data_IF_687880869839
#
_entry.id   IF_687880869839
#
_cell.length_a   1.000
_cell.length_b   1.000
_cell.length_c   1.000
_cell.angle_alpha   90.00
_cell.angle_beta   90.00
_cell.angle_gamma   90.00
#
_symmetry.space_group_name_H-M   'P 1'
#
loop_
_entity.id
_entity.type
_entity.pdbx_description
1 polymer ?
#
# COMPACT_ATOMS: atom_id res chain seq x y z
N UNK A 1 24.07 -21.70 15.71
CA UNK A 1 24.50 -20.34 16.40
C UNK A 1 23.73 -19.12 17.03
N UNK A 2 23.36 -19.24 17.67
CA UNK A 2 22.53 -18.49 19.14
C UNK A 2 21.58 -17.49 18.13
N UNK A 3 20.04 -17.56 18.04
CA UNK A 3 19.15 -16.52 17.80
C UNK A 3 19.51 -15.25 18.98
N UNK A 4 19.65 -14.11 18.52
CA UNK A 4 19.86 -13.06 19.54
C UNK A 4 18.13 -13.00 19.66
N UNK A 5 17.47 -13.35 20.18
CA UNK A 5 16.09 -12.39 21.08
C UNK A 5 16.53 -11.31 21.49
N UNK A 6 16.03 -9.95 20.55
CA UNK A 6 15.87 -9.17 20.90
C UNK A 6 15.90 -8.81 22.23
N UNK A 7 16.13 -9.01 24.22
CA UNK A 7 15.34 -8.68 24.31
C UNK A 7 14.77 -7.57 25.10
N UNK A 8 13.37 -7.55 25.01
CA UNK A 8 13.01 -5.99 25.39
C UNK A 8 13.11 -5.75 27.07
N UNK A 9 14.21 -4.67 26.86
CA UNK A 9 14.70 -4.41 28.35
C UNK A 9 13.16 -4.21 28.95
N UNK A 10 13.51 -5.05 30.35
CA UNK A 10 12.61 -5.60 31.29
C UNK A 10 11.46 -3.88 32.03
N UNK A 11 12.48 -2.62 31.90
CA UNK A 11 12.14 -1.40 32.36
C UNK A 11 10.93 -0.95 31.29
N UNK A 12 11.07 -1.39 30.03
CA UNK A 12 10.11 -1.04 28.79
C UNK A 12 8.76 -1.93 28.89
N UNK A 13 9.19 -3.20 29.72
CA UNK A 13 7.85 -4.03 29.01
C UNK A 13 7.16 -3.42 30.66
N UNK A 14 7.51 -3.51 31.83
CA UNK A 14 7.31 -2.77 32.93
C UNK A 14 6.83 -1.16 32.88
N UNK A 15 6.82 -0.27 31.65
CA UNK A 15 6.27 1.23 31.11
C UNK A 15 5.23 0.47 30.37
N UNK A 16 4.83 -0.59 29.48
CA UNK A 16 3.73 -0.37 28.72
C UNK A 16 3.02 -1.40 29.73
N UNK A 17 2.91 -1.74 30.86
CA UNK A 17 2.05 -2.54 32.07
C UNK A 17 1.62 -1.48 32.43
N UNK A 18 2.16 -0.66 33.10
CA UNK A 18 1.60 0.70 33.76
C UNK A 18 0.92 1.74 32.96
N UNK A 19 1.27 1.63 31.77
CA UNK A 19 0.17 2.31 31.04
C UNK A 19 -1.01 1.86 30.70
N UNK A 20 -1.23 0.75 30.58
CA UNK A 20 -2.23 -0.32 30.45
C UNK A 20 -3.32 -0.28 31.57
N UNK A 21 -2.42 -0.16 32.93
CA UNK A 21 -3.19 -0.23 33.93
C UNK A 21 -3.80 1.19 34.41
N UNK A 22 -3.25 2.36 34.18
CA UNK A 22 -3.79 3.57 33.88
C UNK A 22 -4.94 3.62 33.26
N UNK A 23 -5.17 3.29 32.16
CA UNK A 23 -6.02 3.20 30.71
C UNK A 23 -7.34 2.21 31.81
N UNK A 24 -6.58 0.65 32.24
CA UNK A 24 -8.09 -0.15 32.20
C UNK A 24 -8.58 0.57 34.13
N UNK A 25 -7.99 1.36 34.90
CA UNK A 25 -8.30 1.99 36.08
C UNK A 25 -9.19 3.09 35.91
N UNK A 26 -9.04 3.35 34.15
CA UNK A 26 -9.65 5.10 34.17
C UNK A 26 -9.45 5.97 34.90
N UNK A 27 -7.72 6.18 35.35
CA UNK A 27 -7.29 7.36 35.95
C UNK A 27 -7.16 8.74 34.55
N UNK A 28 -7.68 10.02 35.39
CA UNK A 28 -7.32 10.80 34.79
C UNK A 28 -6.11 11.87 35.18
N UNK A 29 -5.95 12.59 33.97
CA UNK A 29 -4.71 13.61 34.49
C UNK A 29 -5.22 14.35 35.66
N UNK A 30 -4.23 14.12 36.48
CA UNK A 30 -3.75 14.64 38.19
C UNK A 30 -4.13 13.99 38.85
N UNK A 31 -4.60 12.63 38.93
CA UNK A 31 -5.08 11.58 39.55
C UNK A 31 -3.81 11.43 40.22
N UNK A 32 -3.62 10.53 41.32
CA UNK A 32 -2.86 9.87 42.29
C UNK A 32 -2.95 8.41 41.70
N UNK A 33 -1.60 7.92 41.08
CA UNK A 33 -1.15 6.46 40.53
C UNK A 33 -1.46 5.57 41.63
N UNK A 34 0.32 6.27 42.18
CA UNK A 34 0.99 5.10 43.19
C UNK A 34 2.33 5.40 43.97
N UNK A 35 2.68 4.51 45.02
CA UNK A 35 3.94 5.03 45.08
C UNK A 35 5.20 4.26 44.05
N UNK A 36 6.48 5.13 44.02
CA UNK A 36 7.75 3.54 43.63
C UNK A 36 7.57 2.01 44.30
N UNK A 37 6.75 1.93 45.84
CA UNK A 37 7.06 0.97 46.03
C UNK A 37 5.99 0.45 46.12
N UNK A 38 5.16 0.52 45.77
CA UNK A 38 3.61 0.13 45.50
C UNK A 38 3.88 -0.84 44.13
N UNK A 39 4.68 -0.07 43.45
CA UNK A 39 5.26 -0.66 42.11
C UNK A 39 5.85 -1.49 41.63
N UNK A 40 6.94 -1.82 42.79
CA UNK A 40 7.95 -2.79 43.27
C UNK A 40 7.34 -4.22 43.59
N UNK A 41 6.35 -3.67 44.87
CA UNK A 41 5.58 -4.45 45.04
C UNK A 41 4.56 -6.05 44.31
N UNK A 42 3.75 -4.61 42.96
CA UNK A 42 2.61 -5.44 41.91
C UNK A 42 2.85 -5.64 40.86
N UNK A 43 4.28 -5.39 40.90
CA UNK A 43 5.16 -6.15 39.91
C UNK A 43 6.09 -6.84 39.55
N UNK A 44 6.50 -7.16 41.47
CA UNK A 44 7.31 -7.87 41.17
C UNK A 44 8.86 -7.59 40.77
N UNK A 45 9.17 -6.25 40.63
CA UNK A 45 10.45 -5.83 40.04
C UNK A 45 11.63 -5.01 41.11
N UNK A 46 12.69 -5.25 40.63
CA UNK A 46 13.37 -4.05 41.58
C UNK A 46 13.33 -2.69 41.57
N UNK A 47 13.66 -2.15 42.18
CA UNK A 47 13.32 -0.68 42.60
C UNK A 47 14.22 0.62 41.04
N UNK A 48 15.28 -0.60 40.88
CA UNK A 48 15.78 0.51 39.90
C UNK A 48 15.03 0.32 38.05
N UNK A 49 14.60 -1.03 37.93
CA UNK A 49 13.43 -1.34 36.98
C UNK A 49 12.65 -0.31 37.40
N UNK A 50 11.70 0.02 37.90
CA UNK A 50 10.81 0.97 38.31
C UNK A 50 10.71 1.93 38.22
N UNK A 51 12.30 2.65 38.87
CA UNK A 51 12.30 3.89 38.32
C UNK A 51 12.67 4.53 37.01
N UNK A 52 13.42 3.23 36.36
CA UNK A 52 13.75 3.45 34.84
C UNK A 52 12.52 3.24 33.96
N UNK A 53 11.61 2.66 34.18
CA UNK A 53 9.95 2.39 33.71
C UNK A 53 9.60 4.32 34.12
N UNK A 54 9.00 4.73 35.33
CA UNK A 54 8.80 5.43 35.35
C UNK A 54 9.37 6.54 35.10
N UNK A 55 10.79 7.34 34.99
CA UNK A 55 11.55 8.11 34.00
C UNK A 55 10.90 7.96 32.80
N UNK A 56 10.78 7.18 32.08
CA UNK A 56 10.58 6.59 30.36
C UNK A 56 9.63 7.21 30.62
N UNK A 57 8.16 7.01 31.10
CA UNK A 57 6.96 7.43 31.18
C UNK A 57 6.90 9.41 31.42
N UNK A 58 7.60 9.89 32.75
CA UNK A 58 8.04 10.84 33.22
C UNK A 58 8.13 11.86 31.58
N UNK A 59 9.32 10.97 31.20
CA UNK A 59 10.23 11.59 29.83
C UNK A 59 8.79 11.78 28.97
N UNK A 60 7.93 11.41 28.62
CA UNK A 60 6.83 11.28 27.70
C UNK A 60 5.93 12.00 27.90
N UNK A 61 5.92 13.00 29.61
CA UNK A 61 4.93 13.56 29.53
C UNK A 61 3.90 12.73 30.55
N UNK A 62 3.39 11.58 30.86
CA UNK A 62 2.53 10.94 30.97
C UNK A 62 2.45 10.78 32.58
N UNK A 63 3.53 10.29 33.05
CA UNK A 63 3.35 10.10 34.57
C UNK A 63 4.59 11.68 34.88
N UNK A 64 4.11 11.97 36.68
CA UNK A 64 4.72 13.05 37.26
C UNK A 64 5.11 12.41 38.48
N UNK A 65 6.31 12.35 38.91
CA UNK A 65 6.78 12.48 40.44
C UNK A 65 6.56 13.47 41.33
N UNK A 66 6.24 13.38 42.57
CA UNK A 66 6.22 14.20 43.24
C UNK A 66 6.85 14.05 44.64
N UNK A 67 8.03 14.88 44.72
CA UNK A 67 9.10 14.16 45.96
C UNK A 67 8.28 14.11 46.99
N UNK A 68 8.42 12.82 48.00
CA UNK A 68 7.56 12.77 48.87
C UNK A 68 6.12 12.16 48.77
N UNK A 69 5.16 12.90 47.76
CA UNK A 69 4.27 12.44 47.32
C UNK A 69 3.70 11.64 46.47
N UNK A 70 4.30 10.83 45.71
CA UNK A 70 4.36 9.77 45.00
C UNK A 70 3.75 9.95 43.57
N UNK A 71 3.46 9.30 42.90
CA UNK A 71 3.24 9.14 41.33
C UNK A 71 2.06 9.38 40.86
N UNK A 72 1.95 10.52 39.81
CA UNK A 72 0.59 11.05 39.61
C UNK A 72 0.28 11.16 37.69
N UNK A 73 -0.70 11.05 37.16
CA UNK A 73 -1.15 11.09 36.09
C UNK A 73 -1.05 12.63 35.54
N UNK A 74 0.08 12.62 34.90
CA UNK A 74 0.72 13.83 34.02
C UNK A 74 -0.51 14.38 33.32
N UNK A 75 -0.47 13.70 31.96
CA UNK A 75 -1.80 13.86 30.80
C UNK A 75 -2.08 12.49 30.31
N UNK A 76 -2.91 12.16 30.82
CA UNK A 76 -3.64 11.00 30.07
C UNK A 76 -3.76 10.63 28.42
N UNK A 77 -3.65 12.15 28.02
CA UNK A 77 -3.96 12.00 26.66
C UNK A 77 -2.79 11.43 25.68
N UNK A 78 -1.89 11.63 26.23
CA UNK A 78 -0.56 11.63 25.91
C UNK A 78 0.02 9.49 25.83
N UNK A 79 -1.36 9.06 26.72
CA UNK A 79 -1.77 7.18 26.67
C UNK A 79 -2.25 7.56 25.48
N UNK A 80 -3.23 7.69 25.49
CA UNK A 80 -3.60 7.62 24.19
C UNK A 80 -3.11 7.99 22.74
N UNK A 81 -2.32 8.73 22.66
CA UNK A 81 -1.14 9.04 21.53
C UNK A 81 -0.13 7.90 21.38
N UNK A 82 0.45 7.50 22.49
CA UNK A 82 1.34 6.71 22.90
C UNK A 82 0.99 5.06 22.34
N UNK A 83 -0.55 4.36 22.37
CA UNK A 83 -0.83 3.40 22.77
C UNK A 83 -1.04 3.54 20.93
N UNK A 84 -1.27 4.38 20.25
CA UNK A 84 -1.66 4.66 18.59
C UNK A 84 -0.22 4.46 18.32
N UNK A 85 1.03 4.91 18.78
CA UNK A 85 2.05 5.50 18.11
C UNK A 85 2.97 4.03 18.51
N UNK A 86 2.54 2.84 19.55
CA UNK A 86 2.90 1.44 19.54
C UNK A 86 2.73 0.08 18.32
N UNK A 87 1.80 0.53 17.47
CA UNK A 87 1.32 0.08 16.44
C UNK A 87 1.47 0.50 14.95
N UNK A 88 2.88 0.54 14.69
CA UNK A 88 3.53 1.10 13.28
C UNK A 88 4.08 0.01 12.25
N UNK A 89 3.25 0.83 11.20
CA UNK A 89 3.46 -0.22 9.73
C UNK A 89 4.28 0.62 8.76
N UNK A 90 5.24 0.61 8.48
CA UNK A 90 6.28 0.84 7.93
C UNK A 90 5.33 0.58 6.48
N UNK A 91 6.01 1.46 5.47
CA UNK A 91 5.56 1.40 3.80
C UNK A 91 6.53 2.25 3.04
N UNK A 92 7.24 1.56 2.87
CA UNK A 92 8.71 2.00 2.27
C UNK A 92 8.24 2.76 0.85
N UNK A 93 9.21 3.92 0.19
CA UNK A 93 8.94 4.06 -1.10
C UNK A 93 9.83 4.33 -1.81
N UNK A 94 10.32 4.59 -2.96
CA UNK A 94 11.63 5.29 -3.63
C UNK A 94 10.85 6.65 -3.78
N UNK A 95 12.17 7.01 -4.04
CA UNK A 95 12.20 8.95 -4.21
C UNK A 95 11.81 8.64 -5.18
N UNK A 96 10.43 9.10 -5.84
CA UNK A 96 9.92 9.88 -7.14
C UNK A 96 10.52 11.11 -7.57
N UNK A 97 11.63 10.83 -8.36
CA UNK A 97 12.10 12.41 -8.87
C UNK A 97 11.42 13.08 -9.14
N UNK A 98 10.51 12.67 -9.92
CA UNK A 98 9.08 13.50 -10.47
C UNK A 98 7.94 12.50 -10.76
N UNK A 99 6.82 13.52 -10.46
CA UNK A 99 5.45 13.34 -10.95
C UNK A 99 4.59 12.38 -9.74
N UNK A 100 3.41 13.00 -9.32
CA UNK A 100 2.20 12.45 -8.61
C UNK A 100 1.80 11.58 -9.47
N UNK A 101 2.05 10.11 -8.90
CA UNK A 101 1.54 9.13 -9.85
C UNK A 101 0.22 9.24 -9.07
N UNK A 102 -0.80 9.69 -9.33
CA UNK A 102 -1.80 9.41 -8.52
C UNK A 102 -2.63 8.21 -8.10
N UNK A 103 -2.28 7.17 -8.76
CA UNK A 103 -2.97 5.86 -8.06
C UNK A 103 -2.03 5.24 -7.27
N UNK A 104 -0.97 5.45 -6.83
CA UNK A 104 -0.07 5.31 -5.52
C UNK A 104 -0.55 5.97 -4.49
N UNK A 105 -0.53 7.58 -4.96
CA UNK A 105 -0.99 8.38 -3.98
C UNK A 105 -2.45 8.21 -3.32
N UNK A 106 -3.20 7.60 -3.96
CA UNK A 106 -4.77 7.08 -3.81
C UNK A 106 -4.39 5.79 -3.04
N UNK A 107 -3.80 4.71 -3.33
CA UNK A 107 -3.27 3.54 -2.62
C UNK A 107 -2.83 4.05 -1.25
N UNK A 108 -1.89 5.26 -1.12
CA UNK A 108 -1.46 5.15 0.20
C UNK A 108 -2.27 5.84 0.81
N UNK A 109 -2.82 6.66 0.25
CA UNK A 109 -4.27 7.08 1.55
C UNK A 109 -5.12 6.04 1.90
N UNK A 110 -5.31 5.62 1.11
CA UNK A 110 -6.42 4.36 1.43
C UNK A 110 -5.81 3.45 2.69
N UNK A 111 -4.58 3.32 2.27
CA UNK A 111 -3.62 2.12 3.21
C UNK A 111 -3.64 2.88 4.29
N UNK A 112 -3.10 4.04 4.83
CA UNK A 112 -2.95 5.13 5.73
C UNK A 112 -4.81 5.00 6.66
N UNK A 113 -5.65 5.16 6.33
CA UNK A 113 -6.56 5.59 6.51
C UNK A 113 -7.57 4.34 6.75
N UNK A 114 -7.08 3.27 6.10
CA UNK A 114 -7.27 1.59 6.59
C UNK A 114 -7.07 0.95 8.18
N UNK A 115 -5.43 1.46 7.97
CA UNK A 115 -4.53 0.87 9.11
C UNK A 115 -5.07 1.79 10.18
N UNK A 116 -5.49 3.41 10.15
CA UNK A 116 -5.62 3.69 11.43
C UNK A 116 -7.38 3.20 11.19
N UNK A 117 -7.90 3.10 10.97
CA UNK A 117 -9.29 2.61 11.75
C UNK A 117 -9.30 1.28 13.27
N UNK A 118 -7.79 0.20 12.19
CA UNK A 118 -7.75 -0.67 13.16
C UNK A 118 -6.32 -0.08 13.84
N UNK A 119 -6.42 0.81 14.32
CA UNK A 119 -5.46 1.65 15.26
C UNK A 119 -4.14 1.36 14.99
N UNK A 120 -3.71 0.92 14.07
CA UNK A 120 -2.06 1.22 13.21
C UNK A 120 -2.08 2.27 12.83
N UNK A 121 -0.48 2.87 12.73
CA UNK A 121 0.20 3.79 11.83
C UNK A 121 0.53 3.46 10.67
N UNK A 122 0.09 3.93 9.75
CA UNK A 122 0.89 3.54 8.54
C UNK A 122 2.00 4.77 8.52
N UNK A 123 3.31 4.19 8.38
CA UNK A 123 4.33 5.39 8.72
C UNK A 123 5.13 5.09 7.05
N UNK A 124 4.87 6.28 6.05
CA UNK A 124 5.49 6.62 5.02
C UNK A 124 7.19 6.83 5.03
N UNK A 125 8.10 5.74 4.76
CA UNK A 125 9.44 6.35 4.64
C UNK A 125 10.22 5.72 3.30
N UNK A 126 11.06 6.66 3.07
CA UNK A 126 12.30 5.83 2.13
C UNK A 126 12.96 4.74 2.45
N UNK A 127 12.95 3.91 1.02
CA UNK A 127 13.54 2.58 0.74
C UNK A 127 15.15 2.65 2.02
N UNK A 128 15.44 4.30 1.29
CA UNK A 128 17.00 4.07 2.07
C UNK A 128 16.83 4.17 3.60
N UNK A 129 15.92 4.74 3.88
CA UNK A 129 16.00 5.17 5.47
C UNK A 129 15.20 3.40 6.23
N UNK A 130 14.79 2.83 5.65
CA UNK A 130 14.56 1.35 6.34
C UNK A 130 15.64 0.97 6.97
N UNK A 131 16.76 0.68 7.14
CA UNK A 131 18.40 0.55 7.91
C UNK A 131 18.80 1.58 8.55
N UNK A 132 18.06 2.86 8.77
CA UNK A 132 18.80 3.50 9.14
C UNK A 132 18.32 3.12 10.91
N UNK A 133 19.47 3.98 11.59
CA UNK A 133 19.32 3.78 13.01
C UNK A 133 17.99 4.45 13.98
N UNK A 134 17.68 5.42 13.17
CA UNK A 134 16.20 5.95 13.66
C UNK A 134 15.06 5.55 13.77
N UNK A 135 15.07 4.08 12.28
CA UNK A 135 13.99 3.14 12.40
C UNK A 135 13.72 2.39 13.16
N UNK A 136 15.66 1.97 13.66
CA UNK A 136 16.39 0.92 14.83
C UNK A 136 15.85 1.13 16.51
N UNK A 137 15.48 2.71 16.40
CA UNK A 137 14.69 3.23 17.75
C UNK A 137 13.67 2.48 17.88
N UNK A 138 12.80 2.76 16.70
CA UNK A 138 11.64 2.42 16.67
C UNK A 138 11.15 0.64 16.60
N UNK A 139 12.36 0.04 16.33
CA UNK A 139 12.27 -1.55 16.24
C UNK A 139 10.88 -2.68 16.94
N UNK A 140 10.71 -2.18 18.10
CA UNK A 140 9.88 -2.60 19.14
C UNK A 140 8.11 -2.44 18.81
N UNK A 141 8.48 -1.19 18.48
CA UNK A 141 6.46 0.01 17.93
C UNK A 141 6.33 -1.21 16.56
N UNK A 142 7.15 -1.66 15.63
CA UNK A 142 6.96 -1.80 14.35
C UNK A 142 6.36 -3.17 13.99
N UNK A 143 5.61 -3.15 13.71
CA UNK A 143 4.33 -4.69 13.72
C UNK A 143 4.20 -5.36 12.83
N UNK A 144 4.61 -4.33 11.47
CA UNK A 144 4.84 -4.70 9.75
C UNK A 144 5.65 -4.07 9.26
N UNK A 145 5.59 -4.34 7.71
CA UNK A 145 6.14 -3.36 6.13
C UNK A 145 5.36 -3.77 5.24
N UNK A 146 4.73 -3.19 4.46
CA UNK A 146 4.62 -3.17 3.53
C UNK A 146 5.34 -2.80 2.21
N UNK A 147 5.10 -3.68 1.53
CA UNK A 147 6.41 -3.43 -0.19
C UNK A 147 6.11 -3.49 -1.15
N UNK A 148 6.13 -2.65 -2.15
CA UNK A 148 5.39 -2.57 -3.35
C UNK A 148 6.49 -3.65 -4.36
N UNK A 149 5.99 -3.67 -5.40
CA UNK A 149 6.35 -4.86 -6.81
C UNK A 149 8.03 -4.88 -6.46
N UNK A 150 8.86 -3.14 -6.70
CA UNK A 150 10.19 -3.28 -7.32
C UNK A 150 11.03 -3.30 -5.90
N UNK A 151 10.09 -3.39 -4.52
CA UNK A 151 10.92 -4.07 -3.35
C UNK A 151 10.71 -5.22 -3.02
N UNK A 152 9.94 -5.82 -3.79
CA UNK A 152 9.74 -7.43 -2.80
C UNK A 152 10.56 -8.55 -2.60
N UNK A 153 11.15 -7.86 -3.87
CA UNK A 153 12.55 -9.20 -3.84
C UNK A 153 13.84 -9.14 -2.75
N UNK A 154 14.19 -7.39 -2.07
CA UNK A 154 14.56 -6.91 -1.10
C UNK A 154 14.15 -8.15 0.22
N UNK A 155 13.15 -7.02 0.13
CA UNK A 155 11.92 -7.18 1.66
C UNK A 155 11.84 -8.84 1.95
N UNK A 156 11.74 -9.53 0.92
CA UNK A 156 10.99 -11.02 0.92
C UNK A 156 12.78 -11.90 1.34
N UNK A 157 14.15 -11.24 0.81
CA UNK A 157 15.44 -12.05 1.11
C UNK A 157 15.54 -11.46 3.14
N UNK A 158 15.07 -10.77 3.64
CA UNK A 158 15.88 -9.89 4.82
C UNK A 158 14.09 -10.10 5.58
N UNK A 159 13.07 -11.29 5.10
CA UNK A 159 12.16 -11.29 5.55
C UNK A 159 12.18 -11.63 7.26
N UNK A 160 13.51 -12.84 7.32
CA UNK A 160 13.62 -13.00 9.32
C UNK A 160 14.10 -11.97 9.64
N UNK A 161 14.58 -11.15 9.53
CA UNK A 161 14.93 -9.49 10.21
C UNK A 161 13.83 -8.80 10.04
N UNK A 162 13.06 -8.94 9.40
CA UNK A 162 12.19 -7.20 9.08
C UNK A 162 10.82 -8.33 10.10
N UNK A 163 10.04 -7.22 10.63
CA UNK A 163 8.67 -7.57 11.00
C UNK A 163 7.70 -8.36 10.02
N UNK A 164 6.66 -8.56 10.43
CA UNK A 164 5.84 -9.31 9.14
C UNK A 164 5.89 -8.23 8.00
N UNK A 165 5.44 -9.11 6.68
CA UNK A 165 5.23 -8.47 5.48
C UNK A 165 3.99 -8.12 4.78
N UNK A 166 3.50 -7.04 4.13
CA UNK A 166 2.42 -6.99 3.25
C UNK A 166 3.04 -6.88 1.73
N UNK A 167 3.04 -7.63 0.71
CA UNK A 167 3.75 -7.17 -0.38
C UNK A 167 2.45 -7.05 -1.37
N UNK A 168 2.53 -5.94 -1.95
CA UNK A 168 1.49 -5.39 -2.84
C UNK A 168 2.24 -5.71 -4.30
N UNK A 169 1.62 -6.31 -5.02
CA UNK A 169 1.67 -7.00 -6.55
C UNK A 169 2.97 -7.81 -6.42
N UNK A 170 3.75 -8.61 -6.13
CA UNK A 170 4.86 -8.61 -5.99
C UNK A 170 4.91 -10.04 -7.08
N UNK A 171 6.52 -10.56 -7.72
CA UNK A 171 6.71 -11.04 -8.69
C UNK A 171 6.09 -12.18 -8.35
N UNK A 172 5.69 -12.89 -9.70
CA UNK A 172 4.91 -14.63 -9.61
C UNK A 172 5.84 -15.83 -8.92
N UNK A 173 7.01 -15.87 -8.77
CA UNK A 173 7.64 -16.17 -8.09
C UNK A 173 7.64 -16.18 -6.27
N UNK A 174 7.23 -15.16 -6.05
CA UNK A 174 6.95 -14.98 -4.58
C UNK A 174 6.09 -15.55 -4.11
N UNK A 175 5.84 -16.60 -2.95
CA UNK A 175 4.87 -17.39 -2.48
C UNK A 175 4.41 -16.43 -0.56
N UNK A 176 3.63 -16.56 -0.40
CA UNK A 176 3.04 -16.66 1.07
C UNK A 176 3.87 -17.24 2.14
N UNK A 177 3.98 -17.00 3.48
CA UNK A 177 4.19 -17.66 4.40
C UNK A 177 4.32 -16.82 5.82
N UNK A 178 3.99 -17.45 6.86
CA UNK A 178 3.85 -17.09 7.87
C UNK A 178 4.52 -15.53 8.68
N UNK A 179 5.39 -15.45 7.65
CA UNK A 179 6.00 -13.64 7.41
C UNK A 179 5.69 -12.70 6.56
N UNK A 180 4.93 -13.01 5.67
CA UNK A 180 4.81 -12.55 4.29
C UNK A 180 3.44 -12.58 3.93
N UNK A 181 2.36 -11.65 3.55
CA UNK A 181 0.66 -12.19 3.20
C UNK A 181 1.48 -11.21 1.79
N UNK A 182 0.45 -11.81 0.58
CA UNK A 182 0.52 -11.45 -0.76
C UNK A 182 -0.72 -11.04 -1.12
N UNK A 183 -0.72 -9.72 -2.24
CA UNK A 183 -1.60 -9.46 -2.33
C UNK A 183 -1.38 -8.96 -4.08
N UNK A 184 -1.85 -9.75 -4.83
CA UNK A 184 -2.00 -9.09 -6.25
C UNK A 184 -3.21 -9.23 -6.71
N UNK A 185 -2.95 -8.45 -7.98
CA UNK A 185 -3.73 -8.11 -8.92
C UNK A 185 -4.18 -9.29 -9.99
N UNK A 186 -5.04 -9.26 -10.50
CA UNK A 186 -5.64 -10.56 -11.47
C UNK A 186 -5.63 -9.81 -12.02
N UNK A 187 -4.23 -9.58 -13.44
CA UNK A 187 -3.92 -9.19 -14.58
C UNK A 187 -4.73 -10.19 -15.67
N UNK A 188 -4.42 -11.79 -15.36
CA UNK A 188 -5.51 -12.37 -16.70
C UNK A 188 -7.12 -11.83 -16.52
N UNK A 189 -7.51 -12.13 -15.31
CA UNK A 189 -8.60 -11.71 -15.10
C UNK A 189 -9.05 -10.09 -15.96
N UNK A 190 -8.85 -9.59 -15.40
CA UNK A 190 -8.38 -7.74 -16.79
C UNK A 190 -8.69 -8.23 -17.95
N UNK A 191 -7.13 -9.04 -18.35
CA UNK A 191 -7.37 -9.61 -19.84
C UNK A 191 -8.05 -10.09 -20.72
N UNK A 192 -8.92 -10.90 -19.85
CA UNK A 192 -10.07 -12.10 -20.00
C UNK A 192 -11.34 -10.87 -20.53
N UNK A 193 -11.73 -9.94 -19.54
CA UNK A 193 -12.63 -9.08 -19.69
C UNK A 193 -12.76 -8.68 -20.19
N UNK A 194 -11.28 -7.69 -21.07
CA UNK A 194 -10.97 -6.46 -21.77
C UNK A 194 -11.27 -7.67 -23.09
N UNK A 195 -10.70 -8.54 -23.28
CA UNK A 195 -11.29 -9.23 -24.38
C UNK A 195 -13.06 -9.16 -24.62
N UNK A 196 -13.27 -9.43 -24.04
CA UNK A 196 -15.11 -10.01 -23.95
C UNK A 196 -15.54 -8.48 -24.37
N UNK A 197 -14.79 -7.26 -23.79
CA UNK A 197 -15.20 -5.88 -24.22
C UNK A 197 -15.02 -5.42 -25.31
N UNK A 198 -13.96 -5.58 -26.15
CA UNK A 198 -13.53 -5.79 -27.25
C UNK A 198 -14.61 -6.69 -28.13
N UNK A 199 -14.65 -7.93 -27.99
CA UNK A 199 -15.28 -8.92 -29.27
C UNK A 199 -16.75 -8.13 -28.88
N UNK A 200 -17.59 -7.56 -28.13
CA UNK A 200 -18.34 -6.74 -28.24
C UNK A 200 -19.18 -6.21 -29.40
N UNK A 201 -17.98 -5.50 -29.43
CA UNK A 201 -17.91 -4.67 -30.37
C UNK A 201 -17.26 -4.64 -32.26
N UNK A 202 -17.09 -6.40 -32.09
CA UNK A 202 -16.57 -6.96 -33.58
C UNK A 202 -15.50 -6.08 -34.15
N UNK A 203 -14.27 -5.37 -33.54
CA UNK A 203 -13.35 -4.95 -34.46
C UNK A 203 -12.59 -5.75 -35.80
N UNK A 204 -12.37 -5.16 -36.87
CA UNK A 204 -11.66 -5.71 -38.01
C UNK A 204 -10.14 -6.09 -37.52
N UNK A 205 -9.65 -4.89 -36.74
CA UNK A 205 -7.83 -5.21 -36.13
C UNK A 205 -8.15 -4.48 -34.80
N UNK A 206 -7.31 -5.10 -34.04
CA UNK A 206 -7.10 -4.39 -32.72
C UNK A 206 -5.64 -4.11 -33.08
N UNK A 207 -5.39 -2.77 -32.50
CA UNK A 207 -4.02 -2.03 -32.15
C UNK A 207 -3.66 -2.13 -30.43
N UNK A 208 -2.84 -2.95 -30.08
CA UNK A 208 -2.50 -2.93 -28.61
C UNK A 208 -1.15 -2.43 -28.43
N UNK A 209 -1.58 -1.27 -27.38
CA UNK A 209 -0.35 -0.82 -26.51
C UNK A 209 -0.15 -0.89 -25.57
N UNK A 210 1.47 -1.85 -25.33
CA UNK A 210 1.82 -2.19 -24.00
C UNK A 210 2.83 -1.49 -23.29
N UNK A 211 2.44 -0.89 -22.15
CA UNK A 211 3.33 0.01 -21.40
C UNK A 211 4.16 -0.13 -20.12
N UNK A 212 3.81 -1.67 -19.59
CA UNK A 212 4.20 -2.47 -18.38
C UNK A 212 4.23 -3.96 -18.62
N UNK A 213 5.81 -4.69 -18.96
CA UNK A 213 5.41 -6.53 -18.58
C UNK A 213 4.76 -6.81 -17.90
N UNK A 214 4.52 -6.45 -17.11
CA UNK A 214 2.96 -7.26 -16.30
C UNK A 214 1.72 -7.46 -17.06
N UNK A 215 1.15 -6.83 -18.34
CA UNK A 215 0.80 -7.01 -19.04
C UNK A 215 0.88 -7.84 -20.19
N UNK A 216 1.97 -8.22 -19.73
CA UNK A 216 2.14 -9.46 -21.24
C UNK A 216 1.68 -10.56 -20.81
N UNK A 217 0.56 -11.39 -21.44
CA UNK A 217 -0.03 -12.82 -21.35
C UNK A 217 0.06 -13.66 -22.45
N UNK A 218 1.43 -14.04 -22.57
CA UNK A 218 1.37 -15.02 -24.17
C UNK A 218 0.32 -15.67 -24.22
N UNK A 219 0.08 -16.69 -23.36
CA UNK A 219 -0.77 -17.57 -23.27
C UNK A 219 -2.23 -17.70 -23.30
N UNK A 220 -2.42 -16.37 -23.27
CA UNK A 220 -3.42 -15.72 -23.37
C UNK A 220 -3.92 -14.80 -24.56
N UNK A 221 -2.97 -14.26 -25.23
CA UNK A 221 -2.91 -13.65 -26.77
C UNK A 221 -3.92 -14.28 -28.12
N UNK A 222 -3.63 -15.59 -27.72
CA UNK A 222 -4.27 -16.80 -29.14
C UNK A 222 -6.39 -16.66 -29.30
N UNK A 223 -6.29 -16.00 -27.56
CA UNK A 223 -7.79 -15.80 -27.42
C UNK A 223 -8.82 -14.55 -28.83
N UNK A 224 -7.56 -14.16 -29.10
CA UNK A 224 -7.96 -12.97 -29.70
C UNK A 224 -8.39 -13.38 -30.88
N UNK A 225 -9.83 -13.53 -31.91
CA UNK A 225 -9.87 -13.76 -32.69
C UNK A 225 -9.45 -13.01 -34.20
N UNK A 226 -9.56 -11.61 -34.26
CA UNK A 226 -9.26 -10.99 -34.90
C UNK A 226 -7.64 -10.15 -34.81
N UNK A 227 -7.28 -10.13 -36.22
CA UNK A 227 -5.43 -9.67 -36.50
C UNK A 227 -5.40 -8.63 -35.15
N UNK A 228 -4.80 -9.17 -34.06
CA UNK A 228 -3.94 -8.29 -33.01
C UNK A 228 -2.39 -7.70 -33.78
N UNK A 229 -2.43 -6.47 -33.83
CA UNK A 229 -1.15 -6.28 -33.20
C UNK A 229 -0.75 -5.65 -32.09
N UNK A 230 0.62 -5.96 -31.63
CA UNK A 230 0.91 -5.11 -30.65
C UNK A 230 1.87 -4.29 -30.49
N UNK A 231 1.86 -2.97 -29.99
CA UNK A 231 3.39 -1.98 -29.82
C UNK A 231 4.08 -2.02 -28.43
N UNK A 232 4.97 -2.54 -28.07
CA UNK A 232 5.47 -2.78 -26.45
C UNK A 232 6.42 -1.06 -26.67
N UNK A 233 6.00 -0.23 -25.96
CA UNK A 233 6.67 0.99 -25.83
C UNK A 233 7.74 0.43 -24.68
N UNK A 234 8.86 1.37 -24.71
CA UNK A 234 10.08 1.64 -24.00
C UNK A 234 9.35 1.89 -22.31
N UNK A 235 10.06 1.45 -21.49
CA UNK A 235 9.54 1.49 -20.09
C UNK A 235 9.55 3.17 -20.22
N UNK A 236 8.36 3.83 -19.64
CA UNK A 236 8.16 5.31 -19.60
C UNK A 236 9.31 6.04 -19.09
N UNK A 237 9.95 6.52 -19.70
CA UNK A 237 11.33 7.24 -18.96
C UNK A 237 10.59 8.30 -18.71
N UNK A 238 11.76 8.85 -17.50
CA UNK A 238 11.23 9.66 -16.21
C UNK A 238 11.19 11.32 -17.12
N UNK A 239 11.92 11.12 -18.02
CA UNK A 239 11.56 12.27 -18.76
C UNK A 239 10.35 12.71 -19.97
N UNK A 240 9.48 11.67 -20.35
CA UNK A 240 8.55 12.11 -21.02
C UNK A 240 7.52 11.38 -20.23
N UNK A 241 6.28 12.79 -20.15
CA UNK A 241 5.30 12.54 -19.61
C UNK A 241 3.98 10.93 -20.67
N UNK A 242 3.70 10.42 -19.65
CA UNK A 242 2.76 9.49 -20.55
C UNK A 242 2.16 9.57 -21.50
N UNK A 243 1.54 11.06 -20.90
CA UNK A 243 0.37 11.89 -22.27
C UNK A 243 1.60 12.02 -23.55
N UNK A 244 2.51 12.75 -23.35
CA UNK A 244 3.14 13.01 -24.51
C UNK A 244 3.69 11.61 -25.27
N UNK A 245 3.84 10.51 -24.50
CA UNK A 245 3.96 9.17 -25.63
C UNK A 245 2.93 8.76 -26.00
N UNK A 246 1.84 9.08 -25.53
CA UNK A 246 0.59 8.71 -25.83
C UNK A 246 0.15 9.32 -27.11
N UNK A 247 0.48 10.85 -27.16
CA UNK A 247 0.24 11.80 -28.43
C UNK A 247 1.66 11.18 -29.84
N UNK A 248 2.56 10.97 -28.97
CA UNK A 248 3.56 10.61 -30.08
C UNK A 248 2.90 9.44 -30.82
N UNK A 249 2.71 8.70 -30.33
CA UNK A 249 2.28 7.03 -30.61
C UNK A 249 1.10 7.43 -31.67
N UNK A 250 0.07 8.09 -31.29
CA UNK A 250 -1.04 8.82 -32.24
C UNK A 250 -0.87 9.25 -33.36
N UNK A 251 0.17 10.28 -33.09
CA UNK A 251 0.78 10.92 -34.44
C UNK A 251 1.10 9.54 -35.33
N UNK A 252 2.49 8.66 -34.79
CA UNK A 252 2.70 7.68 -36.05
C UNK A 252 2.09 6.47 -36.19
N UNK A 253 0.51 6.43 -35.59
CA UNK A 253 -0.48 5.03 -36.45
C UNK A 253 -1.70 5.74 -36.72
N UNK A 254 -2.03 6.92 -36.82
CA UNK A 254 -2.99 7.80 -37.22
C UNK A 254 -3.33 7.58 -38.91
N UNK A 255 -2.29 7.32 -39.41
CA UNK A 255 -2.97 7.36 -41.08
C UNK A 255 -3.00 5.73 -41.60
N UNK A 256 -2.96 4.56 -39.91
CA UNK A 256 -2.86 3.28 -40.66
C UNK A 256 -3.81 2.91 -39.65
N UNK A 257 -4.59 3.88 -39.31
CA UNK A 257 -5.82 3.65 -38.18
C UNK A 257 -7.01 3.55 -38.20
N UNK A 258 -7.60 3.34 -39.86
CA UNK A 258 -8.60 2.88 -40.34
C UNK A 258 -9.17 1.70 -39.88
N UNK A 259 -10.58 1.97 -39.25
CA UNK A 259 -11.18 0.54 -38.61
C UNK A 259 -10.36 -0.44 -37.80
N UNK A 260 -9.80 0.52 -37.38
CA UNK A 260 -8.80 -0.26 -35.75
C UNK A 260 -9.36 0.26 -34.44
N UNK A 261 -9.33 -0.28 -34.00
CA UNK A 261 -9.86 -1.13 -32.46
C UNK A 261 -8.63 -0.52 -31.43
N UNK A 262 -8.33 0.45 -30.56
CA UNK A 262 -7.20 0.71 -29.64
C UNK A 262 -7.30 0.19 -28.52
N UNK A 263 -6.45 -0.71 -27.69
CA UNK A 263 -6.08 -1.62 -26.42
C UNK A 263 -4.63 -0.76 -25.73
N UNK A 264 -5.12 -0.23 -24.93
CA UNK A 264 -4.14 1.00 -24.58
C UNK A 264 -3.96 0.66 -22.47
N UNK A 265 -3.08 0.05 -22.06
CA UNK A 265 -2.61 -0.98 -20.82
C UNK A 265 -2.12 0.58 -20.09
N UNK A 266 -2.30 1.94 -20.62
CA UNK A 266 -2.03 3.06 -19.44
C UNK A 266 -3.02 3.90 -19.44
N UNK A 267 -3.58 4.98 -18.41
CA UNK A 267 -4.55 5.78 -18.51
C UNK A 267 -4.30 6.95 -19.51
N UNK A 268 -2.99 7.57 -18.92
CA UNK A 268 -2.47 8.51 -19.37
C UNK A 268 -2.18 8.30 -20.54
N UNK A 269 -1.55 7.65 -20.83
CA UNK A 269 -0.97 7.02 -22.78
C UNK A 269 -1.93 7.01 -23.61
N UNK A 270 -3.25 6.67 -23.21
CA UNK A 270 -4.56 6.63 -23.44
C UNK A 270 -5.38 7.71 -23.28
N UNK A 271 -5.31 8.88 -23.17
CA UNK A 271 -5.62 10.38 -22.77
C UNK A 271 -4.84 10.86 -23.74
N UNK A 272 -3.77 10.70 -24.16
CA UNK A 272 -2.53 11.59 -25.03
C UNK A 272 -3.30 10.88 -25.97
N UNK A 273 -3.32 9.95 -26.06
CA UNK A 273 -3.73 9.39 -27.63
C UNK A 273 -5.22 9.33 -28.35
N UNK A 274 -6.15 9.71 -27.15
CA UNK A 274 -7.20 9.98 -27.98
C UNK A 274 -7.51 11.73 -28.14
N UNK A 275 -6.66 12.53 -27.50
CA UNK A 275 -6.90 13.88 -27.59
C UNK A 275 -5.96 13.97 -29.38
N UNK A 276 -4.80 13.43 -29.90
CA UNK A 276 -4.55 13.66 -31.03
C UNK A 276 -5.75 13.16 -31.91
N UNK A 277 -6.20 12.11 -31.80
CA UNK A 277 -7.28 11.51 -32.65
C UNK A 277 -8.47 12.61 -32.88
N UNK A 278 -8.83 13.04 -31.42
CA UNK A 278 -9.73 14.74 -31.12
C UNK A 278 -9.56 15.07 -31.77
N UNK A 279 -8.08 15.78 -32.10
CA UNK A 279 -7.52 17.62 -32.96
C UNK A 279 -7.66 17.09 -34.36
N UNK A 280 -7.61 15.55 -34.60
CA UNK A 280 -7.53 15.99 -35.90
C UNK A 280 -9.30 15.33 -36.56
N UNK A 281 -10.14 15.57 -35.90
CA UNK A 281 -11.79 14.94 -36.21
C UNK A 281 -11.98 13.86 -35.71
N UNK A 282 -11.65 12.71 -35.19
CA UNK A 282 -11.90 11.14 -34.95
C UNK A 282 -11.90 11.30 -33.41
N UNK A 283 -13.19 10.89 -33.30
CA UNK A 283 -13.78 10.49 -31.64
C UNK A 283 -13.62 8.98 -31.03
N UNK A 284 -13.00 8.92 -30.97
CA UNK A 284 -12.44 7.21 -31.03
C UNK A 284 -13.61 6.93 -29.44
N UNK A 285 -13.99 7.23 -28.89
CA UNK A 285 -14.99 7.19 -27.25
C UNK A 285 -16.02 6.85 -28.24
N UNK A 286 -16.71 7.98 -29.03
CA UNK A 286 -18.30 7.81 -29.52
C UNK A 286 -17.85 6.90 -30.56
N UNK A 287 -17.33 6.72 -31.41
CA UNK A 287 -16.70 5.95 -32.22
C UNK A 287 -17.30 4.14 -31.54
N UNK A 288 -16.76 4.25 -30.24
CA UNK A 288 -16.21 2.90 -29.49
C UNK A 288 -15.08 1.94 -29.46
N UNK A 289 -13.98 2.70 -30.28
CA UNK A 289 -13.10 2.39 -30.68
C UNK A 289 -11.67 2.40 -29.38
N UNK A 290 -11.98 2.88 -28.46
CA UNK A 290 -10.87 2.83 -27.61
C UNK A 290 -11.48 2.14 -26.19
N UNK A 291 -10.20 1.11 -25.42
CA UNK A 291 -10.22 0.54 -24.01
C UNK A 291 -8.79 0.88 -23.50
N UNK A 292 -8.99 1.24 -22.45
CA UNK A 292 -7.82 1.82 -21.62
C UNK A 292 -7.77 0.45 -20.57
N UNK A 293 -6.81 -0.31 -20.26
CA UNK A 293 -6.32 -0.89 -18.48
C UNK A 293 -5.70 0.09 -18.04
N UNK A 294 -6.87 0.70 -17.14
CA UNK A 294 -6.23 1.84 -16.51
C UNK A 294 -7.39 1.77 -14.48
N UNK A 295 -6.89 3.12 -13.96
CA UNK A 295 -7.82 2.61 -12.87
C UNK A 295 -9.18 4.05 -12.95
N UNK A 296 -10.28 2.67 -12.67
CA UNK A 296 -11.14 3.04 -13.19
C UNK A 296 -12.16 4.60 -12.17
N UNK A 297 -11.45 4.54 -11.12
CA UNK A 297 -11.88 5.65 -10.43
C UNK A 297 -11.18 6.95 -9.95
N UNK A 298 -10.07 6.98 -11.34
CA UNK A 298 -9.16 8.58 -11.66
C UNK A 298 -10.37 9.07 -12.08
N UNK A 299 -10.13 10.63 -11.39
CA UNK A 299 -11.06 11.68 -11.80
C UNK A 299 -10.73 11.99 -13.33
N UNK A 300 -9.47 12.43 -13.93
CA UNK A 300 -9.57 11.99 -15.10
C UNK A 300 -10.40 11.21 -15.91
N UNK A 301 -9.88 10.11 -15.34
CA UNK A 301 -10.93 9.18 -16.47
C UNK A 301 -12.41 9.35 -16.17
N UNK A 302 -12.95 9.26 -15.44
CA UNK A 302 -14.31 10.18 -15.59
C UNK A 302 -14.84 10.97 -16.34
N UNK A 303 -14.11 12.36 -16.19
CA UNK A 303 -14.03 13.35 -16.99
C UNK A 303 -13.52 13.50 -18.32
N UNK A 304 -12.80 12.30 -19.13
CA UNK A 304 -12.58 12.31 -20.69
C UNK A 304 -13.81 11.06 -20.61
N UNK A 305 -14.13 10.15 -19.69
CA UNK A 305 -14.91 9.37 -20.30
C UNK A 305 -14.34 8.30 -21.08
N UNK A 306 -13.10 7.53 -21.14
CA UNK A 306 -12.18 6.69 -21.62
C UNK A 306 -12.93 4.96 -20.98
N UNK A 307 -13.41 4.39 -22.15
CA UNK A 307 -13.79 3.12 -20.91
C UNK A 307 -12.53 2.65 -20.59
N UNK A 308 -12.81 1.94 -19.38
CA UNK A 308 -11.24 1.74 -18.41
C UNK A 308 -11.96 0.01 -18.32
N UNK A 309 -10.93 -0.66 -17.51
CA UNK A 309 -10.84 -2.00 -17.20
C UNK A 309 -9.85 -2.10 -16.20
N UNK A 310 -10.25 -1.84 -14.69
CA UNK A 310 -8.38 -1.84 -14.44
C UNK A 310 -8.45 -2.16 -12.76
N UNK A 311 -7.86 -1.71 -11.82
CA UNK A 311 -7.97 -1.69 -10.88
C UNK A 311 -7.89 -0.63 -10.19
N UNK A 312 -9.38 -0.25 -8.70
CA UNK A 312 -8.97 0.79 -8.06
C UNK A 312 -8.09 0.95 -6.58
N UNK A 313 -7.62 2.06 -7.07
CA UNK A 313 -6.31 2.27 -5.91
C UNK A 313 -6.58 2.33 -4.48
N UNK A 314 -8.11 2.93 -4.24
CA UNK A 314 -8.66 3.01 -2.96
C UNK A 314 -8.93 1.81 -2.54
N UNK A 315 -9.44 0.89 -3.24
CA UNK A 315 -9.88 -0.61 -3.30
C UNK A 315 -9.01 -1.47 -2.86
N UNK A 316 -7.81 -1.03 -3.32
CA UNK A 316 -6.21 -1.74 -3.11
C UNK A 316 -5.90 -1.52 -1.68
N UNK A 317 -5.67 -0.29 -1.65
CA UNK A 317 -5.41 0.58 -0.16
C UNK A 317 -5.64 -0.45 1.11
N UNK A 318 -7.28 -0.61 0.83
CA UNK A 318 -8.56 -0.59 2.05
C UNK A 318 -8.53 -2.44 2.09
N UNK A 319 -8.60 -3.04 0.75
CA UNK A 319 -8.38 -4.49 1.04
C UNK A 319 -7.46 -4.96 1.57
N UNK A 320 -6.19 -4.52 1.17
CA UNK A 320 -4.81 -4.91 1.50
C UNK A 320 -4.38 -4.89 3.00
N UNK A 321 -4.93 -3.66 3.30
CA UNK A 321 -4.86 -2.88 5.30
C UNK A 321 -5.81 -3.71 5.70
N UNK A 322 -6.35 -3.96 5.11
CA UNK A 322 -7.69 -4.58 6.27
C UNK A 322 -7.17 -6.62 6.53
N UNK A 323 -7.17 -7.02 5.12
CA UNK A 323 -6.09 -8.22 4.58
C UNK A 323 -4.80 -8.28 5.94
N UNK A 324 -3.59 -7.48 5.59
CA UNK A 324 -2.77 -7.45 6.84
C UNK A 324 -2.92 -6.92 8.25
N UNK A 325 -3.72 -6.54 8.54
CA UNK A 325 -4.75 -6.51 9.58
C UNK A 325 -4.87 -7.85 10.63
N UNK A 326 -5.77 -8.43 9.92
CA UNK A 326 -6.15 -9.88 9.88
C UNK A 326 -5.10 -10.56 10.42
N UNK A 327 -4.41 -10.73 9.32
CA UNK A 327 -2.94 -11.03 9.60
C UNK A 327 -2.16 -11.00 11.05
N UNK A 328 -2.00 -9.95 10.99
CA UNK A 328 -1.13 -9.27 12.64
C UNK A 328 -1.83 -9.70 13.72
N UNK A 329 -3.27 -9.43 13.93
CA UNK A 329 -3.75 -9.88 14.87
C UNK A 329 -3.93 -11.52 15.68
N UNK A 330 -3.42 -11.83 14.08
CA UNK A 330 -3.56 -13.73 14.25
C UNK A 330 -2.58 -14.09 15.11
N UNK A 331 -2.41 -15.55 15.90
CA UNK A 331 -1.43 -15.62 17.21
C UNK A 331 -0.26 -15.59 16.01
N UNK A 332 0.86 -15.45 16.39
CA UNK A 332 2.37 -15.95 15.17
C UNK A 332 2.61 -17.28 15.13
N UNK A 333 2.13 -18.20 15.80
CA UNK A 333 2.20 -19.83 15.71
C UNK A 333 0.84 -20.17 14.58
N UNK A 334 -0.40 -19.61 15.28
CA UNK A 334 -1.64 -19.80 13.74
C UNK A 334 -1.50 -18.94 12.77
N UNK A 335 -0.40 -18.40 12.12
CA UNK A 335 -0.38 -17.35 11.49
C UNK A 335 -0.28 -18.69 9.92
N UNK A 336 -0.53 -18.46 8.95
CA UNK A 336 -0.58 -18.85 7.63
C UNK A 336 -0.23 -18.10 6.46
N UNK A 337 0.43 -18.17 5.72
CA UNK A 337 1.07 -17.45 4.64
C UNK A 337 -0.98 -17.11 3.85
N UNK A 338 -1.16 -15.66 3.44
CA UNK A 338 -2.37 -15.13 2.82
C UNK A 338 -2.27 -14.92 0.96
N UNK A 339 -2.86 -14.75 0.47
CA UNK A 339 -2.79 -14.75 -0.88
C UNK A 339 -4.59 -13.77 -0.98
N UNK A 340 -4.40 -12.18 -0.92
CA UNK A 340 -5.45 -11.44 -1.42
C UNK A 340 -5.53 -11.14 -2.76
N UNK A 341 -6.71 -11.53 -3.70
CA UNK A 341 -6.35 -11.65 -5.19
C UNK A 341 -7.20 -10.04 -5.19
N UNK A 342 -6.81 -9.13 -6.11
CA UNK A 342 -7.48 -8.05 -6.12
C UNK A 342 -8.20 -8.01 -7.82
N UNK A 343 -9.26 -8.45 -8.04
CA UNK A 343 -10.06 -8.68 -9.21
C UNK A 343 -10.05 -7.06 -9.96
N UNK A 344 -10.58 -7.25 -11.43
CA UNK A 344 -10.39 -5.58 -11.94
C UNK A 344 -11.71 -5.15 -12.00
N UNK A 345 -12.19 -3.78 -11.86
CA UNK A 345 -13.47 -3.51 -12.33
C UNK A 345 -13.46 -2.19 -13.78
N UNK A 346 -14.39 -2.39 -14.50
CA UNK A 346 -15.10 -1.04 -15.26
C UNK A 346 -15.07 -0.32 -14.66
N UNK A 347 -15.17 1.49 -15.63
CA UNK A 347 -16.38 2.23 -14.94
C UNK A 347 -16.90 1.64 -15.89
N UNK A 348 -18.35 2.26 -15.35
CA UNK A 348 -19.23 2.41 -16.27
C UNK A 348 -19.55 3.37 -16.85
N UNK A 349 -19.60 3.25 -18.44
CA UNK A 349 -19.69 3.97 -19.52
C UNK A 349 -21.20 5.25 -19.04
N UNK A 350 -20.99 6.61 -18.68
CA UNK A 350 -22.04 7.17 -19.29
C UNK A 350 -23.15 6.94 -19.35
N UNK A 351 -24.01 6.30 -18.91
CA UNK A 351 -25.68 5.92 -19.72
C UNK A 351 -26.10 7.55 -20.08
N UNK A 352 -25.90 7.72 -21.56
CA UNK A 352 -26.31 8.27 -22.28
C UNK A 352 -27.12 8.01 -23.46
#
# INVERSE_FOLDING_TARGET
MSRSETFKPLYRTLADKISQDIIHRNLKSGDFFCTLKDLCDDYGVSIITVRKAVSLLEGNGILCCKSAAGIYIANRDFLNTLNTFNRIILIPHHHYKSRLNLFFELRLSALLQAFAARGYIGFPIYREDLNSERISLLSDRIHGVVGGNTMSGDLISRRNALPPLLLLNPPGNITASKRACLCRYDFRQQFLDSCRFIERRNPQKIIRIVTDPAYHLPELEDRISCGMRQFDTPPLDHEESAIETGRRLAGELFDHSENCFFWITDDFVAFGFHAVFLERGVNLIAEKRILANASPSLPIVEAVGVPVIGFCPTKIGTDAASFFCDFLETAPEKRTGGLLMIQPTANRPAQN
#
